data_IF_812930900022
#
_entry.id   IF_812930900022
#
_cell.length_a   1.000
_cell.length_b   1.000
_cell.length_c   1.000
_cell.angle_alpha   90.00
_cell.angle_beta   90.00
_cell.angle_gamma   90.00
#
_symmetry.space_group_name_H-M   'P 1'
#
loop_
_entity.id
_entity.type
_entity.pdbx_description
1 polymer ?
#
# COMPACT_ATOMS: atom_id res chain seq x y z
N UNK A 1 -0.45 10.52 10.39
CA UNK A 1 -1.79 10.27 9.71
C UNK A 1 -1.79 9.35 10.08
N UNK A 2 -3.65 9.15 10.94
CA UNK A 2 -3.58 8.59 11.49
C UNK A 2 -5.34 7.68 11.11
N UNK A 3 -5.69 6.80 10.62
CA UNK A 3 -6.77 6.73 10.70
C UNK A 3 -7.30 4.91 10.52
N UNK A 4 -8.06 4.52 9.91
CA UNK A 4 -8.34 2.61 9.38
C UNK A 4 -8.81 2.72 8.30
N UNK A 5 -9.88 2.37 7.68
CA UNK A 5 -9.89 2.81 5.97
C UNK A 5 -9.43 4.18 5.18
N UNK A 6 -8.93 4.20 4.08
CA UNK A 6 -8.82 5.35 3.24
C UNK A 6 -8.02 6.28 4.20
N UNK A 7 -7.26 6.08 4.85
CA UNK A 7 -6.42 6.89 5.87
C UNK A 7 -5.89 8.41 5.31
N UNK A 8 -5.42 7.95 3.76
CA UNK A 8 -4.09 9.04 3.15
C UNK A 8 -4.99 9.27 1.61
N UNK A 9 -5.42 10.24 1.12
CA UNK A 9 -5.56 10.48 0.07
C UNK A 9 -5.12 11.12 -0.42
N UNK A 10 -3.94 10.52 -1.43
CA UNK A 10 -3.16 11.04 -2.58
C UNK A 10 -3.51 11.51 -3.80
N UNK A 11 -4.95 12.30 -3.68
CA UNK A 11 -5.40 12.56 -4.70
C UNK A 11 -4.98 12.96 -6.14
N UNK A 12 -4.35 13.84 -6.33
CA UNK A 12 -3.54 14.44 -7.56
C UNK A 12 -2.99 15.26 -7.27
N UNK A 13 -2.14 15.63 -8.62
CA UNK A 13 -0.99 16.40 -8.69
C UNK A 13 0.94 15.56 -7.66
N UNK A 14 1.56 16.25 -7.82
CA UNK A 14 2.73 16.16 -7.05
C UNK A 14 2.78 16.01 -5.98
N UNK A 15 2.95 15.02 -5.22
CA UNK A 15 3.14 15.14 -3.81
C UNK A 15 4.55 14.56 -3.10
N UNK A 16 5.02 15.18 -1.81
CA UNK A 16 6.49 14.62 -1.38
C UNK A 16 6.46 14.34 0.15
N UNK A 17 6.36 13.18 0.32
CA UNK A 17 5.93 12.70 2.07
C UNK A 17 6.86 12.16 2.62
N UNK A 18 8.05 12.77 3.94
CA UNK A 18 9.22 12.51 4.65
C UNK A 18 9.21 12.19 5.76
N UNK A 19 9.79 11.15 6.14
CA UNK A 19 9.63 11.30 8.32
C UNK A 19 8.67 11.70 8.40
N UNK A 20 7.11 10.44 7.81
CA UNK A 20 6.20 10.39 8.13
C UNK A 20 5.50 9.21 8.70
N UNK A 21 4.70 9.36 9.62
CA UNK A 21 4.28 7.80 10.33
C UNK A 21 3.11 8.18 9.46
N UNK A 22 2.31 7.26 9.39
CA UNK A 22 1.18 6.64 8.20
C UNK A 22 0.47 5.25 8.71
N UNK A 23 -0.63 5.52 9.37
CA UNK A 23 -1.44 3.96 10.27
C UNK A 23 -2.84 3.91 9.54
N UNK A 24 -2.87 2.81 9.00
CA UNK A 24 -4.20 2.42 8.33
C UNK A 24 -4.66 0.97 8.54
N UNK A 25 -5.79 1.01 7.71
CA UNK A 25 -6.31 -0.74 7.68
C UNK A 25 -6.51 -1.12 6.25
N UNK A 26 -7.59 -0.82 5.87
CA UNK A 26 -8.00 -0.52 4.59
C UNK A 26 -7.70 0.01 3.53
N UNK A 27 -6.82 -0.40 2.01
CA UNK A 27 -6.66 1.08 1.25
C UNK A 27 -6.34 2.44 1.69
N UNK A 28 -5.54 2.32 3.00
CA UNK A 28 -5.10 3.60 3.55
C UNK A 28 -3.91 4.49 3.03
N UNK A 29 -3.42 4.51 2.03
CA UNK A 29 -2.55 4.50 1.14
C UNK A 29 -3.26 5.10 -0.23
N UNK A 30 -4.47 6.12 -1.13
CA UNK A 30 -5.36 5.53 -1.96
C UNK A 30 -4.92 7.36 -2.63
N UNK A 31 -5.38 6.32 -3.89
CA UNK A 31 -5.56 7.88 -5.00
C UNK A 31 -4.79 7.86 -6.28
N UNK A 32 -4.71 8.93 -7.07
CA UNK A 32 -3.71 8.97 -8.42
C UNK A 32 -2.92 10.32 -8.77
N UNK A 33 -2.24 10.79 -7.27
CA UNK A 33 -1.28 11.61 -7.29
C UNK A 33 0.09 10.81 -8.28
N UNK A 34 0.82 11.68 -8.63
CA UNK A 34 2.92 11.00 -8.42
C UNK A 34 3.12 11.45 -7.52
N UNK A 35 3.21 10.27 -6.65
CA UNK A 35 3.83 10.72 -4.98
C UNK A 35 5.13 9.77 -4.93
N UNK A 36 6.04 10.35 -3.81
CA UNK A 36 6.83 9.45 -3.16
C UNK A 36 6.75 9.87 -1.78
N UNK A 37 6.71 8.54 -1.25
CA UNK A 37 6.99 8.44 0.46
C UNK A 37 8.28 7.77 0.22
N UNK A 38 9.07 8.48 1.35
CA UNK A 38 10.54 8.74 1.66
C UNK A 38 11.12 8.69 3.31
N UNK A 39 11.57 7.82 3.85
CA UNK A 39 11.77 7.27 5.65
C UNK A 39 10.83 7.18 6.04
N UNK A 40 9.76 6.98 5.60
CA UNK A 40 8.25 6.90 6.24
C UNK A 40 7.95 5.52 7.10
N UNK A 41 7.78 5.58 8.28
CA UNK A 41 7.05 4.35 9.17
C UNK A 41 5.41 3.99 8.72
N UNK A 42 5.36 3.05 7.35
CA UNK A 42 3.76 2.52 7.30
C UNK A 42 3.50 1.73 8.63
N UNK A 43 2.11 1.89 9.03
CA UNK A 43 1.84 1.24 10.23
C UNK A 43 0.71 0.73 9.89
N UNK A 44 0.24 -0.56 9.32
CA UNK A 44 -1.01 -1.40 9.21
C UNK A 44 -0.90 -1.67 10.79
N UNK A 45 -2.57 -1.55 10.75
CA UNK A 45 -3.34 -1.92 12.12
C UNK A 45 -3.95 -2.72 12.66
N UNK A 46 -4.97 -2.92 12.99
CA UNK A 46 -5.72 -3.94 13.49
C UNK A 46 -7.21 -3.66 12.47
N UNK A 47 -7.41 -4.73 11.62
CA UNK A 47 -8.75 -4.22 10.90
C UNK A 47 -9.96 -4.49 11.73
N UNK A 48 -10.95 -4.49 11.24
CA UNK A 48 -12.13 -4.71 11.86
C UNK A 48 -12.59 -6.84 11.58
N UNK A 49 -13.30 -7.35 11.89
CA UNK A 49 -13.62 -8.57 12.07
C UNK A 49 -13.22 -9.10 10.62
N UNK A 50 -12.74 -10.24 10.07
CA UNK A 50 -13.00 -10.37 8.58
C UNK A 50 -12.02 -9.55 7.49
N UNK A 51 -11.61 -8.34 7.72
CA UNK A 51 -10.70 -7.60 6.66
C UNK A 51 -9.22 -7.94 6.72
N UNK A 52 -8.76 -8.05 5.61
CA UNK A 52 -7.14 -7.72 5.17
C UNK A 52 -7.16 -6.45 5.46
N UNK A 53 -5.65 -6.27 5.82
CA UNK A 53 -4.72 -4.96 5.46
C UNK A 53 -4.69 -4.84 4.24
N UNK A 54 -4.73 -3.83 3.35
CA UNK A 54 -3.74 -3.33 1.95
C UNK A 54 -3.29 -1.80 2.41
N UNK A 55 -2.23 -1.74 1.93
CA UNK A 55 -1.59 -0.54 2.20
C UNK A 55 -1.72 0.33 1.18
N UNK A 56 -1.66 0.07 0.09
CA UNK A 56 -1.96 1.17 -1.31
C UNK A 56 -3.24 0.59 -2.21
N UNK A 57 -3.64 1.43 -2.67
CA UNK A 57 -4.60 1.28 -3.33
C UNK A 57 -4.57 2.55 -4.76
N UNK A 58 -3.87 2.11 -5.82
CA UNK A 58 -3.57 3.49 -6.81
C UNK A 58 -4.45 3.68 -7.95
N UNK A 59 -5.09 4.50 -7.98
CA UNK A 59 -5.89 4.83 -9.14
C UNK A 59 -5.85 4.84 -10.16
N UNK A 60 -4.99 4.89 -10.99
CA UNK A 60 -4.48 5.50 -12.18
C UNK A 60 -5.27 4.52 -13.43
N UNK A 61 -6.39 5.35 -13.81
CA UNK A 61 -7.38 4.50 -14.67
C UNK A 61 -6.54 4.84 -16.64
N UNK A 62 -5.33 5.68 -16.38
CA UNK A 62 -5.10 5.73 -18.11
C UNK A 62 -3.44 5.93 -18.43
N UNK A 63 -3.14 4.81 -18.94
CA UNK A 63 -1.66 4.74 -19.36
C UNK A 63 -0.82 5.55 -19.27
N UNK A 64 -1.23 6.40 -20.06
CA UNK A 64 -0.80 8.34 -20.63
C UNK A 64 -0.67 9.03 -19.36
N UNK A 65 -1.29 8.46 -17.61
CA UNK A 65 -1.07 9.09 -16.92
C UNK A 65 0.38 9.14 -16.34
N UNK A 66 1.26 9.85 -15.97
CA UNK A 66 2.25 10.32 -15.29
C UNK A 66 2.18 10.16 -14.11
N UNK A 67 1.43 9.24 -13.22
CA UNK A 67 0.85 9.31 -11.89
C UNK A 67 1.52 8.14 -11.58
N UNK A 68 1.26 7.30 -10.06
CA UNK A 68 1.64 6.28 -9.30
C UNK A 68 2.21 6.49 -7.64
N UNK A 69 2.41 5.35 -7.29
CA UNK A 69 3.00 5.25 -5.30
C UNK A 69 4.43 5.15 -5.42
N UNK A 70 5.08 5.56 -5.09
CA UNK A 70 6.50 5.22 -4.65
C UNK A 70 6.79 5.02 -3.16
N UNK A 71 7.32 4.05 -2.66
CA UNK A 71 7.52 3.83 -0.92
C UNK A 71 9.38 3.86 -1.27
N UNK A 72 9.92 4.36 -0.96
CA UNK A 72 11.29 4.42 -1.07
C UNK A 72 11.76 4.54 0.77
N UNK A 73 12.94 3.67 0.98
CA UNK A 73 13.80 3.55 2.13
C UNK A 73 13.02 3.84 3.24
N UNK A 74 11.67 3.31 3.57
CA UNK A 74 10.95 3.32 4.23
C UNK A 74 10.63 1.89 5.42
N UNK A 75 10.42 1.80 5.52
CA UNK A 75 9.73 0.70 6.93
C UNK A 75 8.23 0.22 7.40
N UNK A 76 7.71 -0.62 6.95
CA UNK A 76 6.33 -1.42 6.73
C UNK A 76 6.57 -2.13 8.27
N UNK A 77 6.11 -1.80 9.38
CA UNK A 77 5.87 -2.61 10.72
C UNK A 77 4.84 -2.46 11.18
N UNK A 78 4.05 -3.56 11.75
CA UNK A 78 2.75 -4.18 12.58
C UNK A 78 2.85 -2.47 13.22
N UNK A 79 1.52 -1.79 13.53
CA UNK A 79 1.29 -0.96 14.42
C UNK A 79 0.48 -1.78 15.96
N UNK A 80 1.03 -1.37 16.92
CA UNK A 80 0.75 -1.93 18.25
C UNK A 80 -0.67 -3.20 18.25
N UNK A 81 -1.57 -2.24 18.32
CA UNK A 81 -2.52 -3.23 18.10
C UNK A 81 -2.71 -4.54 17.18
N UNK A 82 -2.22 -4.60 15.83
CA UNK A 82 -2.10 -5.23 15.18
C UNK A 82 -0.69 -6.54 15.73
N UNK A 83 -0.05 -6.36 16.18
CA UNK A 83 1.25 -6.91 16.43
C UNK A 83 0.37 -8.39 17.55
N UNK A 84 -0.27 -8.12 18.70
CA UNK A 84 -0.88 -9.57 19.15
C UNK A 84 -1.80 -10.40 18.07
N UNK A 85 -2.43 -10.04 16.80
CA UNK A 85 -3.07 -11.17 16.23
C UNK A 85 -2.21 -10.47 14.76
N UNK A 86 -1.11 -10.58 14.27
CA UNK A 86 -0.59 -10.79 13.06
C UNK A 86 -0.61 -12.01 12.09
N UNK A 87 -0.74 -13.21 12.97
CA UNK A 87 -1.01 -14.76 12.25
C UNK A 87 -2.51 -14.57 12.06
N UNK A 88 -3.40 -13.74 12.30
CA UNK A 88 -4.83 -13.77 12.33
C UNK A 88 -5.46 -12.81 11.30
N UNK A 89 -4.17 -11.81 10.40
CA UNK A 89 -4.46 -10.76 9.44
C UNK A 89 -4.10 -10.85 8.16
N UNK A 90 -4.28 -10.59 6.98
CA UNK A 90 -3.54 -11.13 6.18
C UNK A 90 -3.00 -9.67 5.71
N UNK A 91 -1.99 -9.23 5.65
CA UNK A 91 -1.33 -7.40 5.15
C UNK A 91 -0.88 -7.54 3.93
N UNK A 92 -1.41 -7.03 2.46
CA UNK A 92 -0.92 -6.74 1.23
C UNK A 92 -0.18 -5.49 1.10
N UNK A 93 0.38 -5.39 0.17
CA UNK A 93 1.49 -4.25 -0.28
C UNK A 93 0.27 -2.94 -1.14
N UNK A 94 -0.33 -3.65 -1.72
CA UNK A 94 -1.42 -2.95 -2.75
C UNK A 94 -2.53 -3.82 -2.94
N UNK A 95 -3.59 -3.40 -4.00
CA UNK A 95 -4.78 -3.87 -4.94
C UNK A 95 -4.98 -2.80 -5.80
N UNK A 96 -4.91 -3.44 -7.41
CA UNK A 96 -5.67 -2.76 -8.20
C UNK A 96 -7.08 -1.36 -7.62
N UNK A 97 -7.17 -0.41 -7.79
CA UNK A 97 -8.53 0.07 -8.25
C UNK A 97 -8.41 0.81 -9.37
N UNK A 98 -7.71 0.79 -10.04
CA UNK A 98 -7.93 1.21 -11.81
C UNK A 98 -6.72 0.16 -12.46
N UNK A 99 -7.38 -0.03 -13.53
CA UNK A 99 -7.11 -0.67 -14.31
C UNK A 99 -5.28 -0.78 -14.49
N UNK A 100 -4.44 0.60 -14.55
CA UNK A 100 -3.50 0.94 -15.11
C UNK A 100 -2.59 1.14 -13.79
N UNK A 101 -2.87 0.56 -12.60
CA UNK A 101 -2.81 0.99 -11.29
C UNK A 101 -0.83 0.78 -11.22
N UNK A 102 -0.11 1.97 -10.82
CA UNK A 102 1.50 2.02 -10.80
C UNK A 102 1.84 1.63 -9.27
N UNK A 103 2.42 0.68 -8.31
CA UNK A 103 2.68 0.92 -7.14
C UNK A 103 4.41 0.37 -7.51
N UNK A 104 5.29 1.03 -6.59
CA UNK A 104 6.50 0.30 -6.47
C UNK A 104 7.14 0.66 -5.14
N UNK A 105 7.85 -0.27 -4.59
CA UNK A 105 7.82 -0.57 -2.96
C UNK A 105 9.60 -1.20 -3.14
N UNK A 106 10.51 -0.27 -2.99
CA UNK A 106 12.12 -0.36 -3.12
C UNK A 106 12.80 0.14 -1.93
N UNK A 107 14.27 -0.37 -1.92
CA UNK A 107 15.24 -0.17 -0.08
C UNK A 107 14.31 -0.07 1.31
N UNK A 108 12.97 -0.32 1.33
CA UNK A 108 12.11 -0.51 2.49
C UNK A 108 12.51 -1.93 3.10
N UNK A 109 11.96 -1.81 4.35
CA UNK A 109 12.20 -2.70 5.29
C UNK A 109 10.82 -3.75 5.52
N UNK A 110 10.58 -4.87 5.17
CA UNK A 110 8.99 -5.02 4.61
C UNK A 110 9.26 -6.06 6.08
N UNK A 111 8.56 -5.82 7.50
CA UNK A 111 8.49 -6.81 8.22
C UNK A 111 7.31 -8.06 7.63
N UNK A 112 7.06 -9.34 8.32
CA UNK A 112 6.62 -10.71 8.35
C UNK A 112 5.51 -9.85 8.32
N UNK A 113 4.86 -8.91 9.18
CA UNK A 113 3.49 -8.54 8.88
C UNK A 113 2.99 -8.46 7.61
N UNK A 114 4.10 -8.24 6.57
CA UNK A 114 3.39 -8.39 4.73
C UNK A 114 3.57 -9.60 4.31
N UNK A 115 2.53 -10.32 3.76
CA UNK A 115 1.93 -11.65 3.37
C UNK A 115 3.09 -11.37 2.05
N UNK A 116 3.69 -12.90 1.90
CA UNK A 116 4.95 -13.25 1.28
C UNK A 116 3.84 -13.38 -0.44
N UNK A 117 2.75 -13.32 -0.19
CA UNK A 117 2.08 -12.99 -1.71
C UNK A 117 2.40 -11.81 -2.25
N UNK A 118 2.60 -10.47 -1.18
CA UNK A 118 3.06 -9.21 -1.58
C UNK A 118 1.80 -8.83 -2.22
N UNK A 119 1.04 -9.01 -3.34
CA UNK A 119 -0.08 -8.27 -3.74
C UNK A 119 -1.81 -9.04 -3.76
N UNK A 120 -2.29 -8.32 -3.46
CA UNK A 120 -4.01 -8.53 -3.61
C UNK A 120 -4.82 -8.55 -4.79
N UNK A 121 -6.30 -9.55 -5.47
CA UNK A 121 -6.63 -8.79 -6.83
C UNK A 121 -7.04 -7.59 -6.07
N UNK A 122 -7.86 -6.95 -6.80
CA UNK A 122 -9.53 -5.93 -6.77
C UNK A 122 -10.51 -7.07 -5.83
N UNK A 123 -10.88 -7.83 -6.30
CA UNK A 123 -11.49 -8.96 -5.14
C UNK A 123 -11.79 -10.06 -5.24
N UNK A 124 -11.79 -10.87 -4.36
CA UNK A 124 -11.48 -12.45 -5.01
C UNK A 124 -12.11 -12.90 -6.15
N UNK A 125 -11.02 -13.68 -6.56
CA UNK A 125 -10.87 -13.82 -8.02
C UNK A 125 -11.12 -13.16 -9.00
N UNK A 126 -11.03 -12.10 -8.70
CA UNK A 126 -10.76 -10.76 -9.82
C UNK A 126 -9.57 -10.83 -10.72
N UNK A 127 -9.78 -10.93 -12.13
CA UNK A 127 -8.53 -10.45 -12.96
C UNK A 127 -8.58 -8.84 -13.24
N UNK A 128 -9.27 -8.20 -12.64
CA UNK A 128 -9.32 -6.66 -13.35
C UNK A 128 -7.82 -6.28 -13.00
N UNK A 129 -7.29 -5.25 -14.04
CA UNK A 129 -6.27 -4.96 -14.47
C UNK A 129 -5.00 -5.54 -13.90
N UNK A 130 -5.06 -6.86 -13.96
CA UNK A 130 -3.85 -7.87 -13.88
C UNK A 130 -3.26 -8.09 -14.80
N UNK A 131 -3.73 -7.68 -16.01
CA UNK A 131 -2.91 -7.70 -17.34
C UNK A 131 -2.25 -6.28 -17.60
N UNK A 132 -2.34 -5.41 -16.71
CA UNK A 132 -2.14 -3.77 -17.24
C UNK A 132 -1.30 -3.22 -16.51
N UNK A 133 -1.46 -3.85 -15.09
CA UNK A 133 -1.22 -2.95 -13.83
C UNK A 133 0.11 -3.36 -13.72
N UNK A 134 1.07 -2.19 -13.14
CA UNK A 134 2.54 -2.61 -12.84
C UNK A 134 2.70 -2.17 -11.24
N UNK A 135 3.20 -3.44 -10.76
CA UNK A 135 3.82 -3.44 -9.37
C UNK A 135 5.41 -4.00 -9.58
N UNK A 136 6.13 -3.39 -8.75
CA UNK A 136 7.55 -3.48 -8.37
C UNK A 136 8.19 -3.42 -7.12
N UNK A 137 8.72 -4.59 -6.78
CA UNK A 137 9.64 -4.47 -5.53
C UNK A 137 11.14 -4.68 -6.00
N UNK A 138 12.09 -3.72 -5.29
CA UNK A 138 13.35 -3.86 -5.67
C UNK A 138 14.59 -3.14 -4.55
N UNK A 139 14.94 -4.39 -4.04
CA UNK A 139 16.27 -4.34 -2.78
C UNK A 139 15.73 -3.90 -1.71
N UNK A 140 14.02 -4.63 -1.87
CA UNK A 140 13.59 -4.67 0.43
C UNK A 140 14.36 -5.60 0.91
N UNK A 141 14.24 -5.57 1.95
CA UNK A 141 15.03 -5.94 3.28
C UNK A 141 14.02 -6.83 3.95
N UNK A 142 13.39 -7.94 4.44
CA UNK A 142 12.60 -9.05 4.83
C UNK A 142 13.24 -9.63 5.94
#
# INVERSE_FOLDING_TARGET
MEGYQDTLMVHSQRQFYRECYIYGTVDFIFGNAAVVLQNCLILPRQPLKYQDNVITAQGRADPFQNTGISIHNSMILPAHDLKPVVGSVTTYIGRPWMKYLRTMVHKTYLDSVVSPVGWSPRNQGSTYGLDTLFYAEYKNIC
#
